data_IF_565743061718
#
_entry.id   IF_565743061718
#
_cell.length_a   1.000
_cell.length_b   1.000
_cell.length_c   1.000
_cell.angle_alpha   90.00
_cell.angle_beta   90.00
_cell.angle_gamma   90.00
#
_symmetry.space_group_name_H-M   'P 1'
#
loop_
_entity.id
_entity.type
_entity.pdbx_description
1 polymer ?
#
# COMPACT_ATOMS: atom_id res chain seq x y z
N UNK A 1 -8.73 -24.29 2.72
CA UNK A 1 -8.12 -23.43 3.32
C UNK A 1 -8.00 -21.99 2.97
N UNK A 2 -8.90 -20.39 2.85
CA UNK A 2 -8.81 -19.45 2.75
C UNK A 2 -7.50 -18.75 2.06
N UNK A 3 -6.91 -18.61 1.18
CA UNK A 3 -5.71 -18.03 0.69
C UNK A 3 -5.42 -16.71 2.04
N UNK A 4 -4.19 -16.74 3.39
CA UNK A 4 -4.89 -15.39 3.79
C UNK A 4 -4.44 -14.19 3.32
N UNK A 5 -4.11 -13.99 1.98
CA UNK A 5 -3.91 -12.40 1.32
C UNK A 5 -4.34 -12.18 -0.11
N UNK A 6 -4.83 -11.65 -0.12
CA UNK A 6 -5.81 -11.36 -1.43
C UNK A 6 -5.46 -9.94 -1.90
N UNK A 7 -5.12 -9.48 -3.42
CA UNK A 7 -4.82 -8.13 -3.83
C UNK A 7 -5.81 -6.87 -3.51
N UNK A 8 -5.20 -6.14 -2.89
CA UNK A 8 -6.69 -5.01 -3.38
C UNK A 8 -6.75 -4.46 -4.67
N UNK A 9 -8.24 -4.72 -4.33
CA UNK A 9 -8.71 -3.94 -5.78
C UNK A 9 -9.58 -2.45 -6.28
N UNK A 10 -9.13 -1.94 -4.88
CA UNK A 10 -9.97 -0.32 -5.04
C UNK A 10 -8.58 0.39 -5.23
N UNK A 11 -7.84 -0.12 -5.72
CA UNK A 11 -6.22 0.95 -5.80
C UNK A 11 -6.12 1.77 -7.18
N UNK A 12 -6.34 3.07 -7.11
CA UNK A 12 -6.37 4.10 -8.16
C UNK A 12 -5.47 4.25 -9.26
N UNK A 13 -4.41 4.49 -8.32
CA UNK A 13 -2.52 4.81 -8.89
C UNK A 13 -2.04 4.30 -7.71
N UNK A 14 -0.55 4.17 -8.82
CA UNK A 14 0.28 3.73 -7.97
C UNK A 14 0.90 2.48 -9.18
N UNK A 15 1.87 1.92 -8.87
CA UNK A 15 2.69 0.94 -9.49
C UNK A 15 2.40 -0.43 -8.64
N UNK A 16 2.69 -0.30 -7.33
CA UNK A 16 2.93 -1.56 -5.88
C UNK A 16 1.51 -2.08 -6.11
N UNK A 17 2.32 -3.36 -6.15
CA UNK A 17 0.93 -4.58 -6.01
C UNK A 17 0.37 -4.43 -4.50
N UNK A 18 -0.78 -3.61 -3.68
CA UNK A 18 -1.18 -3.47 -2.80
C UNK A 18 -1.97 -5.33 -2.21
N UNK A 19 -1.56 -6.07 -0.95
CA UNK A 19 -2.19 -6.33 -0.53
C UNK A 19 -3.12 -6.55 0.08
N UNK A 20 -4.60 -7.11 1.11
CA UNK A 20 -5.26 -7.23 2.19
C UNK A 20 -4.71 -8.71 2.92
N UNK A 21 -4.49 -8.71 4.03
CA UNK A 21 -4.43 -9.62 5.07
C UNK A 21 -5.77 -10.12 5.15
N UNK A 22 -6.91 -11.21 5.40
CA UNK A 22 -8.11 -11.55 5.22
C UNK A 22 -8.43 -12.19 6.48
N UNK A 23 -7.38 -12.76 6.99
CA UNK A 23 -7.94 -13.91 8.25
C UNK A 23 -8.10 -13.17 9.42
N UNK A 24 -9.36 -13.90 9.62
CA UNK A 24 -10.42 -13.63 10.99
C UNK A 24 -10.73 -12.29 11.95
N UNK A 25 -9.96 -11.07 11.53
CA UNK A 25 -10.71 -9.84 11.48
C UNK A 25 -10.40 -9.09 10.05
N UNK A 26 -11.88 -8.57 9.47
CA UNK A 26 -11.92 -8.04 7.71
C UNK A 26 -11.24 -7.34 7.55
N UNK A 27 -11.22 -6.59 6.30
CA UNK A 27 -10.54 -5.86 5.41
C UNK A 27 -9.24 -5.11 6.17
N UNK A 28 -9.18 -5.10 7.30
CA UNK A 28 -8.54 -4.01 8.34
C UNK A 28 -6.95 -3.36 7.49
N UNK A 29 -6.85 -4.46 6.97
CA UNK A 29 -4.97 -4.10 7.35
C UNK A 29 -4.61 -4.48 5.34
N UNK A 30 -3.98 -3.19 4.98
CA UNK A 30 -2.90 -3.40 3.87
C UNK A 30 -1.51 -3.67 4.03
N UNK A 31 -0.97 -4.21 3.59
CA UNK A 31 0.21 -4.65 3.31
C UNK A 31 0.90 -4.15 1.87
N UNK A 32 1.63 -3.56 2.03
CA UNK A 32 2.71 -2.63 0.85
C UNK A 32 3.79 -3.15 0.89
N UNK A 33 4.39 -3.53 -0.31
CA UNK A 33 5.83 -3.33 -0.87
C UNK A 33 6.38 -1.94 -0.73
N UNK A 34 7.32 -2.13 0.02
CA UNK A 34 7.97 -0.74 0.41
C UNK A 34 9.57 -0.89 0.07
N UNK A 35 9.89 0.24 -0.84
CA UNK A 35 11.92 0.37 -0.06
C UNK A 35 12.04 0.80 1.15
N UNK A 36 13.50 1.06 1.30
CA UNK A 36 13.96 1.25 2.45
C UNK A 36 13.61 3.00 2.87
N UNK A 37 13.59 3.28 1.74
CA UNK A 37 13.33 5.15 1.98
C UNK A 37 11.61 5.26 2.67
N UNK A 38 11.12 4.54 2.54
CA UNK A 38 9.31 4.63 2.62
C UNK A 38 9.64 3.59 4.04
N UNK A 39 10.03 2.48 4.32
CA UNK A 39 10.16 2.06 5.94
C UNK A 39 10.72 3.13 6.92
N UNK A 40 11.73 3.61 6.14
CA UNK A 40 12.58 4.70 7.20
C UNK A 40 11.58 5.97 7.55
N UNK A 41 10.85 6.20 6.95
CA UNK A 41 9.73 7.83 6.51
C UNK A 41 9.00 6.83 7.59
N UNK A 42 8.04 5.79 7.97
CA UNK A 42 7.02 5.69 8.83
C UNK A 42 7.90 5.05 10.00
N UNK A 43 8.83 4.55 10.41
CA UNK A 43 9.60 4.87 11.84
C UNK A 43 9.85 6.10 11.89
N UNK A 44 10.60 7.36 11.08
CA UNK A 44 10.60 8.87 11.98
C UNK A 44 9.70 9.61 12.21
N UNK A 45 8.30 9.12 11.04
CA UNK A 45 6.71 10.10 11.54
C UNK A 45 6.21 9.48 12.79
N UNK A 46 6.89 8.64 13.40
CA UNK A 46 6.35 8.64 15.08
C UNK A 46 6.97 9.47 16.33
N UNK A 47 8.06 9.80 15.57
CA UNK A 47 8.32 11.22 16.12
C UNK A 47 7.95 12.29 15.92
N UNK A 48 6.77 12.98 15.33
CA UNK A 48 6.20 13.79 14.93
C UNK A 48 4.74 13.95 14.81
N UNK A 49 4.25 13.67 15.99
CA UNK A 49 2.66 13.44 16.72
C UNK A 49 1.63 14.02 15.78
N UNK A 50 2.02 15.68 15.70
CA UNK A 50 0.81 16.39 14.85
C UNK A 50 0.93 15.86 13.25
N UNK A 51 1.67 14.87 12.94
CA UNK A 51 1.67 14.36 11.60
C UNK A 51 0.99 13.16 11.64
N UNK A 52 1.28 12.11 12.24
CA UNK A 52 0.46 10.88 12.49
C UNK A 52 -1.52 11.16 12.03
N UNK A 53 -1.91 11.95 12.13
CA UNK A 53 -2.83 12.18 11.94
C UNK A 53 -3.39 11.91 10.34
N UNK A 54 -2.40 12.37 9.47
CA UNK A 54 -2.38 12.51 8.30
C UNK A 54 -1.87 11.28 7.45
N UNK A 55 -1.91 10.40 8.12
CA UNK A 55 -1.03 8.89 7.58
C UNK A 55 -1.94 7.88 8.42
N UNK A 56 -2.14 6.97 7.45
CA UNK A 56 -3.05 5.58 7.24
C UNK A 56 -1.78 5.23 8.76
N UNK A 57 -2.30 4.37 10.09
CA UNK A 57 -1.57 3.97 11.06
C UNK A 57 -0.81 2.52 10.54
N UNK A 58 0.15 2.48 10.95
CA UNK A 58 1.54 1.98 10.85
C UNK A 58 1.54 0.55 11.83
N UNK A 59 1.15 -0.29 11.35
CA UNK A 59 1.02 -1.59 12.52
C UNK A 59 2.55 -1.85 13.01
N UNK A 60 3.57 -1.82 11.70
CA UNK A 60 4.65 -1.99 11.82
C UNK A 60 5.64 -2.52 10.33
N UNK A 61 6.70 -3.41 10.18
CA UNK A 61 7.18 -4.67 9.54
C UNK A 61 6.89 -5.60 9.21
N UNK A 62 6.49 -6.08 7.76
CA UNK A 62 6.70 -8.15 7.32
C UNK A 62 7.62 -8.32 6.62
N UNK A 63 8.22 -8.98 6.70
CA UNK A 63 9.25 -9.87 5.51
C UNK A 63 9.18 -11.49 5.44
N UNK A 64 9.48 -11.79 4.27
CA UNK A 64 9.66 -13.06 4.28
C UNK A 64 10.58 -13.80 5.25
N UNK A 65 9.72 -15.00 6.01
CA UNK A 65 10.76 -15.79 7.22
C UNK A 65 11.82 -16.21 6.55
N UNK A 66 13.11 -16.19 7.23
CA UNK A 66 14.23 -16.90 6.49
C UNK A 66 13.83 -18.38 6.84
N UNK A 67 15.25 -19.02 6.45
CA UNK A 67 15.54 -20.98 7.24
C UNK A 67 15.78 -20.75 8.55
N UNK A 68 16.27 -19.74 9.06
CA UNK A 68 16.66 -19.79 10.59
C UNK A 68 15.27 -19.18 11.02
N UNK A 69 14.21 -18.65 10.94
CA UNK A 69 13.19 -18.30 11.24
C UNK A 69 12.33 -19.66 11.18
N UNK A 70 12.28 -20.20 10.51
CA UNK A 70 11.45 -21.66 10.19
C UNK A 70 11.80 -22.69 11.04
N UNK A 71 13.13 -22.93 11.62
CA UNK A 71 13.58 -23.92 12.21
C UNK A 71 13.54 -23.06 13.83
N UNK A 72 13.54 -22.06 14.06
CA UNK A 72 12.79 -21.90 15.48
C UNK A 72 11.78 -21.76 15.74
N UNK A 73 10.53 -21.49 15.01
CA UNK A 73 9.28 -22.31 14.46
C UNK A 73 9.14 -23.84 14.83
N UNK A 74 9.95 -24.54 14.33
CA UNK A 74 9.79 -26.16 14.26
C UNK A 74 10.29 -26.86 15.70
N UNK A 75 11.41 -25.63 16.31
CA UNK A 75 11.79 -26.11 17.71
C UNK A 75 11.02 -25.80 19.12
N UNK A 76 9.89 -24.53 18.32
CA UNK A 76 8.71 -24.17 19.34
C UNK A 76 8.11 -25.05 19.52
N UNK A 77 7.22 -26.26 18.61
CA UNK A 77 6.42 -27.25 19.16
C UNK A 77 6.91 -27.83 20.17
N UNK A 78 7.80 -27.97 20.31
CA UNK A 78 8.22 -28.78 21.64
C UNK A 78 8.16 -28.16 23.21
N UNK A 79 7.82 -27.19 22.65
CA UNK A 79 7.56 -25.89 24.22
C UNK A 79 6.83 -25.36 24.62
N UNK A 80 5.21 -25.97 24.96
CA UNK A 80 4.04 -24.72 25.35
C UNK A 80 4.63 -23.33 25.94
N UNK A 81 3.87 -22.56 25.50
CA UNK A 81 3.46 -21.70 26.19
C UNK A 81 3.85 -20.22 25.29
N UNK A 82 2.57 -19.41 24.68
CA UNK A 82 2.14 -18.01 25.35
C UNK A 82 2.72 -17.24 23.58
N UNK A 83 3.32 -17.55 22.56
CA UNK A 83 3.33 -16.41 21.27
C UNK A 83 2.88 -17.15 20.30
N UNK A 84 1.66 -16.50 20.47
CA UNK A 84 0.65 -16.73 18.72
C UNK A 84 1.67 -16.18 17.65
N UNK A 85 2.79 -17.26 17.03
CA UNK A 85 3.47 -16.90 16.17
C UNK A 85 2.62 -17.75 15.12
N UNK A 86 1.95 -16.61 14.44
CA UNK A 86 0.57 -17.30 13.32
C UNK A 86 2.16 -17.77 11.77
N UNK A 87 1.76 -18.96 11.61
CA UNK A 87 2.77 -19.49 10.31
C UNK A 87 1.60 -18.97 9.25
N UNK A 88 2.16 -17.86 8.14
CA UNK A 88 1.51 -17.86 7.09
C UNK A 88 2.39 -18.38 5.90
N UNK A 89 1.71 -19.69 4.99
CA UNK A 89 2.43 -19.94 3.79
C UNK A 89 3.01 -18.79 3.06
N UNK A 90 3.93 -19.15 2.38
CA UNK A 90 5.01 -18.12 1.37
C UNK A 90 4.04 -17.80 0.30
N UNK A 91 3.29 -16.59 0.47
CA UNK A 91 3.69 -15.74 -0.94
C UNK A 91 4.21 -16.07 -2.19
N UNK A 92 4.13 -16.94 -3.22
CA UNK A 92 5.33 -16.72 -4.59
C UNK A 92 5.22 -15.48 -4.66
N UNK A 93 6.25 -14.81 -4.85
CA UNK A 93 6.72 -13.51 -5.21
C UNK A 93 7.31 -12.57 -4.31
N UNK A 94 7.50 -12.76 -3.17
CA UNK A 94 8.12 -11.93 -2.20
C UNK A 94 9.71 -11.67 -2.14
N UNK A 95 10.63 -11.76 -2.90
CA UNK A 95 11.91 -11.39 -3.05
C UNK A 95 12.41 -11.57 -1.56
N UNK A 96 13.65 -12.60 -1.45
CA UNK A 96 14.34 -12.41 -0.01
C UNK A 96 14.55 -11.25 0.73
N UNK A 97 14.75 -10.12 0.21
CA UNK A 97 14.71 -8.99 1.19
C UNK A 97 14.08 -7.80 0.82
N UNK A 98 12.47 -7.86 0.28
CA UNK A 98 11.51 -7.11 0.05
C UNK A 98 10.44 -6.38 1.43
N UNK A 99 10.99 -5.55 2.15
CA UNK A 99 10.60 -5.21 3.88
C UNK A 99 9.13 -4.72 3.11
N UNK A 100 7.78 -4.79 3.89
CA UNK A 100 6.52 -4.82 3.56
C UNK A 100 6.13 -3.88 4.45
N UNK A 101 5.37 -2.75 4.82
CA UNK A 101 4.44 -1.99 5.27
C UNK A 101 3.33 -2.42 5.72
N UNK A 102 2.87 -2.96 6.96
CA UNK A 102 1.44 -2.76 7.42
C UNK A 102 0.65 -1.49 7.68
N UNK A 103 0.00 -1.26 6.55
CA UNK A 103 -0.70 0.08 7.21
C UNK A 103 -2.28 -0.29 7.32
N UNK A 104 -3.15 0.60 7.82
CA UNK A 104 -4.45 1.02 8.13
C UNK A 104 -4.96 0.78 6.87
N UNK A 105 -5.78 0.00 6.60
CA UNK A 105 -7.55 -0.42 5.22
C UNK A 105 -7.90 1.32 5.36
N UNK A 106 -7.78 2.88 4.77
CA UNK A 106 -8.54 3.55 5.27
C UNK A 106 -9.63 3.69 4.52
N UNK A 107 -10.23 2.40 4.14
CA UNK A 107 -11.52 2.58 2.94
C UNK A 107 -12.27 1.00 3.58
N UNK A 108 -11.86 0.60 4.77
CA UNK A 108 -12.44 -0.02 5.53
C UNK A 108 -13.69 0.33 5.90
N UNK A 109 -15.14 -0.22 6.11
CA UNK A 109 -16.24 -0.10 6.54
C UNK A 109 -16.66 1.13 5.06
N UNK A 110 -16.72 0.75 4.42
CA UNK A 110 -16.97 2.27 3.11
C UNK A 110 -17.88 1.06 2.18
N UNK A 111 -18.78 0.94 2.06
CA UNK A 111 -19.46 0.50 1.08
C UNK A 111 -19.76 0.54 -0.50
N UNK A 112 -19.08 2.14 -0.83
CA UNK A 112 -18.88 2.66 -2.34
C UNK A 112 -18.15 4.36 -1.99
N UNK A 113 -16.74 3.38 -1.90
CA UNK A 113 -15.95 4.94 -1.72
C UNK A 113 -15.68 5.50 -3.29
N UNK A 114 -16.00 6.94 -2.82
CA UNK A 114 -15.50 7.60 -4.21
C UNK A 114 -13.87 8.20 -3.87
N UNK A 115 -12.42 7.53 -4.92
CA UNK A 115 -11.62 7.86 -4.27
C UNK A 115 -10.54 8.32 -5.67
N UNK A 116 -10.19 9.61 -4.75
CA UNK A 116 -8.91 10.45 -5.21
C UNK A 116 -8.13 10.27 -5.19
N UNK A 117 -6.61 10.54 -5.74
CA UNK A 117 -5.73 10.52 -5.57
C UNK A 117 -4.75 11.72 -6.53
N UNK A 118 -3.96 12.72 -5.36
CA UNK A 118 -3.66 13.49 -5.81
C UNK A 118 -1.91 13.65 -5.65
N UNK A 119 -1.38 13.79 -6.71
CA UNK A 119 0.31 14.43 -6.45
C UNK A 119 0.45 15.22 -6.28
N UNK A 120 1.16 15.47 -4.83
CA UNK A 120 1.66 16.89 -4.42
C UNK A 120 3.40 17.16 -5.09
N UNK A 121 3.59 18.05 -5.13
CA UNK A 121 5.06 18.65 -5.38
C UNK A 121 4.80 18.85 -7.05
N UNK A 122 5.88 20.14 -7.26
CA UNK A 122 6.36 20.98 -8.57
C UNK A 122 7.77 20.42 -8.95
N UNK A 123 8.15 19.53 -8.47
CA UNK A 123 9.34 18.58 -8.58
C UNK A 123 9.16 17.10 -8.57
N UNK A 124 9.19 16.38 -9.36
CA UNK A 124 9.01 14.59 -9.47
C UNK A 124 9.49 13.62 -9.52
N UNK A 125 11.36 14.28 -9.29
CA UNK A 125 11.86 13.03 -9.50
C UNK A 125 13.09 13.82 -8.24
N UNK A 126 13.58 12.53 -8.07
CA UNK A 126 14.36 12.47 -6.57
C UNK A 126 16.12 12.80 -7.25
N UNK A 127 16.88 13.24 -5.98
CA UNK A 127 18.25 13.46 -6.14
C UNK A 127 19.04 12.48 -6.88
N UNK A 128 19.00 11.23 -6.96
CA UNK A 128 18.91 9.80 -7.82
C UNK A 128 18.63 9.63 -8.37
N UNK A 129 17.21 10.22 -9.22
CA UNK A 129 17.01 9.84 -10.43
C UNK A 129 18.22 9.60 -11.33
N UNK A 130 17.93 8.50 -12.50
CA UNK A 130 18.19 8.82 -13.85
C UNK A 130 18.09 9.79 -14.72
N UNK A 131 18.94 9.88 -15.51
CA UNK A 131 18.65 11.31 -16.91
C UNK A 131 17.22 11.26 -17.48
N UNK A 132 17.11 9.41 -17.78
CA UNK A 132 16.09 9.14 -18.68
C UNK A 132 14.51 9.65 -17.82
N UNK A 133 14.91 9.10 -16.99
CA UNK A 133 13.94 9.06 -15.80
C UNK A 133 13.54 10.59 -15.14
N UNK A 134 14.47 11.96 -15.02
CA UNK A 134 14.27 12.99 -14.56
C UNK A 134 13.79 13.44 -15.53
N UNK A 135 14.07 13.44 -17.25
CA UNK A 135 13.59 14.18 -18.43
C UNK A 135 12.27 13.17 -18.20
N UNK A 136 11.65 12.53 -18.08
CA UNK A 136 10.16 11.62 -18.35
C UNK A 136 9.64 12.55 -17.49
N UNK A 137 9.84 12.60 -16.25
CA UNK A 137 9.18 13.76 -14.50
C UNK A 137 9.33 14.99 -15.10
N UNK A 138 10.53 15.71 -15.52
CA UNK A 138 9.85 16.84 -15.97
C UNK A 138 9.38 17.35 -17.01
N UNK A 139 8.72 16.61 -18.43
CA UNK A 139 8.06 16.56 -19.24
C UNK A 139 6.63 16.63 -18.40
N UNK A 140 6.63 14.83 -17.54
CA UNK A 140 5.22 15.13 -16.90
C UNK A 140 4.75 16.56 -16.34
N UNK A 141 5.86 17.28 -15.41
CA UNK A 141 5.44 18.20 -14.53
C UNK A 141 5.08 19.21 -15.23
N UNK A 142 5.90 19.56 -16.90
CA UNK A 142 5.40 20.68 -17.32
C UNK A 142 3.86 20.30 -17.91
N UNK A 143 3.82 19.60 -17.99
CA UNK A 143 2.76 19.02 -18.99
C UNK A 143 1.54 18.71 -18.25
N UNK A 144 1.25 19.00 -17.00
CA UNK A 144 0.33 18.79 -16.07
C UNK A 144 0.38 20.33 -14.89
N UNK A 145 -0.49 19.80 -14.04
CA UNK A 145 -0.64 21.57 -12.93
C UNK A 145 0.86 20.93 -12.28
N UNK A 146 1.36 20.52 -11.66
CA UNK A 146 2.38 20.02 -11.01
C UNK A 146 3.18 21.24 -11.12
N UNK A 147 3.72 21.74 -12.32
CA UNK A 147 4.16 22.50 -12.37
C UNK A 147 4.10 24.19 -11.97
N UNK A 148 2.58 24.28 -11.80
CA UNK A 148 2.15 25.85 -11.62
C UNK A 148 1.76 25.59 -10.71
N UNK A 149 0.53 24.99 -10.40
CA UNK A 149 -0.20 24.58 -8.91
C UNK A 149 0.79 23.45 -7.49
N UNK A 150 1.79 23.22 -8.16
CA UNK A 150 2.81 22.00 -7.11
C UNK A 150 1.76 20.54 -6.85
N UNK A 151 0.57 20.47 -7.72
CA UNK A 151 -0.45 19.23 -7.56
C UNK A 151 -1.05 18.87 -9.15
N UNK A 152 -1.16 17.55 -8.78
CA UNK A 152 -1.91 16.98 -9.95
C UNK A 152 -2.77 16.23 -9.45
N UNK A 153 -3.89 15.84 -10.18
CA UNK A 153 -4.82 14.37 -10.22
C UNK A 153 -4.15 12.83 -10.94
N UNK A 154 -3.98 12.18 -10.15
CA UNK A 154 -3.27 10.91 -10.90
C UNK A 154 -3.53 9.43 -10.69
N UNK A 155 -5.04 9.76 -10.16
CA UNK A 155 -6.39 8.82 -10.72
C UNK A 155 -7.37 9.69 -9.55
N UNK A 156 -8.64 8.91 -10.59
CA UNK A 156 -9.93 9.29 -9.46
C UNK A 156 -10.90 7.75 -9.98
N UNK A 157 -11.92 7.53 -8.54
CA UNK A 157 -12.37 6.55 -8.77
C UNK A 157 -13.83 6.62 -8.46
N UNK A 158 -15.09 7.08 -9.16
CA UNK A 158 -16.32 7.95 -8.30
C UNK A 158 -17.51 6.37 -8.49
N UNK A 159 -18.04 6.39 -7.42
CA UNK A 159 -19.54 5.49 -7.50
C UNK A 159 -20.49 6.19 -7.77
N UNK A 160 -21.17 5.85 -8.51
CA UNK A 160 -22.31 6.27 -9.24
C UNK A 160 -23.59 5.77 -8.05
N UNK A 161 -24.32 6.63 -8.09
CA UNK A 161 -25.50 6.04 -7.43
C UNK A 161 -26.34 4.67 -8.91
N UNK A 162 -26.72 3.47 -8.07
CA UNK A 162 -27.44 2.82 -8.75
C UNK A 162 -28.85 4.03 -9.19
N UNK A 163 -28.91 4.16 -10.81
CA UNK A 163 -30.18 5.30 -11.07
C UNK A 163 -31.03 3.80 -11.03
N UNK A 164 -32.35 4.01 -10.10
CA UNK A 164 -33.36 2.68 -10.51
C UNK A 164 -33.84 2.94 -11.95
N UNK A 165 -33.33 2.84 -12.55
CA UNK A 165 -33.99 2.18 -14.42
C UNK A 165 -33.83 3.16 -15.75
N UNK A 166 -32.43 3.85 -15.93
CA UNK A 166 -32.68 4.21 -17.69
C UNK A 166 -31.24 3.69 -17.89
N UNK A 167 -31.50 3.10 -19.15
CA UNK A 167 -30.53 2.91 -20.57
C UNK A 167 -28.77 3.09 -20.08
N UNK A 168 -28.28 1.76 -20.10
CA UNK A 168 -27.69 0.97 -20.87
C UNK A 168 -26.59 2.37 -21.78
N UNK A 169 -25.32 2.34 -22.27
CA UNK A 169 -24.71 3.04 -23.04
C UNK A 169 -23.88 4.02 -23.12
N UNK A 170 -23.00 4.19 -22.57
CA UNK A 170 -21.81 5.11 -23.52
C UNK A 170 -20.78 4.24 -23.43
N UNK A 171 -20.15 3.17 -23.76
CA UNK A 171 -18.47 3.23 -23.97
C UNK A 171 -18.13 4.57 -25.36
N UNK A 172 -16.79 5.19 -24.58
CA UNK A 172 -15.91 5.81 -25.40
C UNK A 172 -14.61 5.08 -25.35
#
# INVERSE_FOLDING_TARGET
MSQPFKYFDQQVAGHDKLMLLTTSTDDLMIIKPCKPKEVNFYQDAQNYPEFLDFLPQCYGTLRAATEHDLSILETSELVGDSTNCYLMETVQGLDQQEQNVCLENILHGFTRPCIMDLKMGSLLYDADASEEKRQKMISQSVNTTSSTLGLRISGLKVCMPKQNGARELIES
#
